data_IF_195029091458
#
_entry.id   IF_195029091458
#
_cell.length_a   1.000
_cell.length_b   1.000
_cell.length_c   1.000
_cell.angle_alpha   90.00
_cell.angle_beta   90.00
_cell.angle_gamma   90.00
#
_symmetry.space_group_name_H-M   'P 1'
#
loop_
_entity.id
_entity.type
_entity.pdbx_description
1 polymer ?
2 non-polymer ?
3 non-polymer ?
4 non-polymer ?
5 non-polymer ?
6 water ?
#
# COMPACT_ATOMS: atom_id res chain seq x y z
N UNK A 5 9.89 -20.60 -14.14
CA UNK A 5 10.14 -19.69 -13.00
C UNK A 5 9.52 -18.29 -13.26
N UNK A 6 8.86 -17.77 -12.25
CA UNK A 6 8.26 -16.41 -12.27
C UNK A 6 9.34 -15.38 -12.63
N UNK A 7 9.06 -14.55 -13.63
CA UNK A 7 9.97 -13.47 -14.01
C UNK A 7 9.14 -12.21 -14.11
N UNK A 8 9.41 -11.32 -13.18
CA UNK A 8 8.70 -10.09 -13.09
C UNK A 8 9.29 -9.02 -14.01
N UNK A 9 8.41 -8.41 -14.79
CA UNK A 9 8.78 -7.36 -15.73
C UNK A 9 8.94 -6.04 -15.07
N UNK A 10 10.20 -5.63 -14.82
CA UNK A 10 10.47 -4.29 -14.17
C UNK A 10 11.01 -3.31 -15.16
N UNK A 11 10.78 -3.60 -16.41
CA UNK A 11 11.43 -2.77 -17.47
C UNK A 11 10.88 -1.38 -17.55
N UNK A 12 9.68 -1.08 -17.13
CA UNK A 12 9.11 0.23 -17.21
C UNK A 12 9.61 1.05 -16.01
N UNK A 13 10.51 0.53 -15.18
CA UNK A 13 11.00 1.25 -14.00
C UNK A 13 12.55 1.25 -13.93
N UNK A 14 13.17 1.82 -14.99
CA UNK A 14 14.59 1.86 -15.02
C UNK A 14 15.13 2.79 -13.95
N UNK A 15 16.20 2.38 -13.30
CA UNK A 15 16.85 3.14 -12.25
C UNK A 15 16.22 2.98 -10.86
N UNK A 16 15.08 2.31 -10.75
CA UNK A 16 14.44 2.10 -9.45
C UNK A 16 15.19 1.03 -8.70
N UNK A 17 15.58 1.28 -7.47
CA UNK A 17 16.46 0.42 -6.72
C UNK A 17 15.68 -0.56 -5.80
N UNK A 18 14.47 -0.17 -5.43
CA UNK A 18 13.73 -0.89 -4.38
C UNK A 18 12.33 -1.04 -4.93
N UNK A 19 11.71 -2.21 -4.61
CA UNK A 19 10.32 -2.51 -4.97
C UNK A 19 9.62 -3.10 -3.77
N UNK A 20 8.32 -2.86 -3.73
CA UNK A 20 7.44 -3.41 -2.69
C UNK A 20 6.65 -4.55 -3.25
N UNK A 21 6.87 -5.69 -2.60
CA UNK A 21 6.14 -6.94 -2.83
C UNK A 21 4.91 -6.95 -1.92
N UNK A 22 3.76 -6.88 -2.56
CA UNK A 22 2.52 -6.95 -1.80
C UNK A 22 1.85 -8.26 -2.15
N UNK A 23 1.79 -9.09 -1.12
CA UNK A 23 1.25 -10.45 -1.31
C UNK A 23 -0.04 -10.55 -0.51
N UNK A 24 -1.07 -10.99 -1.21
CA UNK A 24 -2.42 -11.15 -0.50
C UNK A 24 -2.80 -12.64 -0.70
N UNK A 25 -3.04 -13.38 0.39
CA UNK A 25 -3.19 -14.81 0.31
C UNK A 25 -4.06 -15.31 1.51
N UNK A 26 -4.19 -16.65 1.56
CA UNK A 26 -5.14 -17.25 2.55
C UNK A 26 -4.60 -17.04 3.94
N UNK A 27 -5.49 -16.69 4.89
CA UNK A 27 -4.91 -16.33 6.17
C UNK A 27 -4.16 -17.45 6.88
N UNK A 28 -4.69 -18.65 6.70
CA UNK A 28 -4.04 -19.85 7.28
C UNK A 28 -2.66 -20.22 6.77
N UNK A 29 -2.32 -19.66 5.65
CA UNK A 29 -0.92 -19.77 5.18
C UNK A 29 0.07 -18.75 5.69
N UNK A 30 -0.38 -17.78 6.45
CA UNK A 30 0.58 -16.74 6.87
C UNK A 30 1.80 -17.34 7.58
N UNK A 31 1.63 -18.38 8.46
CA UNK A 31 2.84 -18.83 9.16
C UNK A 31 3.84 -19.46 8.21
N UNK A 32 3.32 -20.18 7.22
CA UNK A 32 4.19 -20.78 6.19
C UNK A 32 4.96 -19.76 5.37
N UNK A 33 4.24 -18.76 4.91
CA UNK A 33 4.85 -17.69 4.13
C UNK A 33 5.91 -16.99 4.96
N UNK A 34 5.59 -16.63 6.18
CA UNK A 34 6.58 -15.98 7.03
C UNK A 34 7.80 -16.88 7.31
N UNK A 35 7.56 -18.17 7.54
CA UNK A 35 8.73 -19.05 7.78
C UNK A 35 9.64 -19.10 6.55
N UNK A 36 9.03 -19.17 5.38
CA UNK A 36 9.80 -19.26 4.17
C UNK A 36 10.68 -17.97 3.97
N UNK A 37 10.07 -16.80 4.20
CA UNK A 37 10.78 -15.53 4.16
C UNK A 37 11.89 -15.39 5.22
N UNK A 38 11.56 -15.78 6.46
CA UNK A 38 12.54 -15.79 7.56
C UNK A 38 13.75 -16.66 7.20
N UNK A 39 13.49 -17.86 6.66
CA UNK A 39 14.60 -18.75 6.31
C UNK A 39 15.51 -18.22 5.23
N UNK A 40 14.91 -17.50 4.27
CA UNK A 40 15.61 -16.87 3.13
C UNK A 40 16.49 -15.71 3.64
N UNK A 41 16.09 -15.12 4.78
CA UNK A 41 16.82 -14.07 5.42
C UNK A 41 16.20 -12.72 5.20
N UNK A 42 14.90 -12.67 4.99
CA UNK A 42 14.21 -11.46 4.66
C UNK A 42 14.56 -10.44 5.74
N UNK A 43 14.75 -9.23 5.29
CA UNK A 43 15.24 -8.12 6.15
C UNK A 43 14.10 -7.22 6.67
N UNK A 44 12.85 -7.61 6.47
CA UNK A 44 11.70 -6.96 7.14
C UNK A 44 10.48 -7.11 6.24
N UNK A 45 9.37 -6.83 6.88
CA UNK A 45 7.99 -7.01 6.30
C UNK A 45 6.96 -6.46 7.19
N UNK A 46 5.79 -6.20 6.55
CA UNK A 46 4.64 -5.65 7.27
C UNK A 46 3.33 -6.41 6.99
N UNK A 47 2.51 -6.74 7.98
CA UNK A 47 1.36 -7.58 7.80
C UNK A 47 0.11 -6.81 8.18
N UNK A 48 -0.91 -6.90 7.30
CA UNK A 48 -2.17 -6.24 7.49
C UNK A 48 -3.27 -7.30 7.14
N UNK A 49 -4.30 -7.48 7.95
CA UNK A 49 -5.52 -8.21 7.53
C UNK A 49 -6.39 -7.41 6.56
N UNK A 50 -6.84 -8.03 5.48
CA UNK A 50 -7.65 -7.33 4.48
C UNK A 50 -8.81 -8.25 4.07
N UNK A 51 -9.70 -7.75 3.29
CA UNK A 51 -10.76 -8.48 2.64
C UNK A 51 -10.90 -8.26 1.21
N UNK A 52 -11.28 -9.15 0.35
CA UNK A 52 -11.28 -8.86 -1.06
C UNK A 52 -11.98 -9.80 -1.96
N UNK A 53 -12.04 -9.50 -3.27
CA UNK A 53 -12.46 -10.46 -4.28
C UNK A 53 -11.43 -10.39 -5.38
N UNK A 54 -11.30 -11.46 -6.17
CA UNK A 54 -10.62 -11.52 -7.39
C UNK A 54 -11.61 -11.64 -8.53
N UNK A 55 -11.21 -12.42 -9.55
CA UNK A 55 -12.01 -12.52 -10.80
C UNK A 55 -13.35 -13.21 -10.63
N UNK A 56 -13.48 -14.11 -9.64
CA UNK A 56 -14.69 -14.85 -9.43
C UNK A 56 -15.72 -14.14 -8.59
N UNK A 57 -15.35 -12.99 -7.99
CA UNK A 57 -16.39 -12.14 -7.32
C UNK A 57 -16.83 -12.65 -5.96
N UNK A 58 -15.93 -13.33 -5.30
CA UNK A 58 -16.06 -13.65 -3.88
C UNK A 58 -16.73 -14.96 -3.64
N UNK A 59 -17.18 -15.14 -2.38
CA UNK A 59 -17.90 -16.36 -1.97
C UNK A 59 -17.53 -17.65 -2.71
N UNK A 67 -22.54 -10.98 -9.87
CA UNK A 67 -22.42 -9.82 -8.98
C UNK A 67 -21.87 -10.22 -7.59
N UNK A 68 -21.52 -9.19 -6.80
CA UNK A 68 -21.14 -9.39 -5.39
C UNK A 68 -21.41 -8.11 -4.56
N UNK A 69 -21.42 -8.30 -3.25
CA UNK A 69 -21.62 -7.22 -2.27
C UNK A 69 -20.58 -7.42 -1.17
N UNK A 70 -20.64 -6.54 -0.16
CA UNK A 70 -19.57 -6.59 0.90
C UNK A 70 -19.50 -7.96 1.64
N UNK A 71 -20.66 -8.61 1.76
CA UNK A 71 -20.79 -9.97 2.36
C UNK A 71 -20.05 -11.04 1.60
N UNK A 72 -19.67 -10.79 0.34
CA UNK A 72 -19.00 -11.76 -0.44
C UNK A 72 -17.56 -11.55 -0.39
N UNK A 73 -17.08 -10.41 0.18
CA UNK A 73 -15.63 -10.23 0.28
C UNK A 73 -15.04 -11.31 1.20
N UNK A 74 -13.87 -11.82 0.87
CA UNK A 74 -13.23 -12.98 1.54
C UNK A 74 -12.02 -12.51 2.34
N UNK A 75 -11.84 -12.84 3.59
CA UNK A 75 -10.69 -12.53 4.45
C UNK A 75 -9.42 -13.07 3.85
N UNK A 76 -8.39 -12.20 3.80
CA UNK A 76 -7.10 -12.53 3.32
C UNK A 76 -6.07 -11.90 4.27
N UNK A 77 -4.85 -12.38 4.23
CA UNK A 77 -3.71 -11.79 4.89
C UNK A 77 -2.83 -11.14 3.84
N UNK A 78 -2.35 -9.90 4.20
CA UNK A 78 -1.44 -9.23 3.27
C UNK A 78 -0.11 -9.05 3.95
N UNK A 79 0.94 -9.22 3.16
CA UNK A 79 2.33 -8.89 3.51
C UNK A 79 2.86 -7.90 2.52
N UNK A 80 3.57 -6.88 3.04
CA UNK A 80 4.30 -5.96 2.16
C UNK A 80 5.75 -6.09 2.56
N UNK A 81 6.56 -6.26 1.56
CA UNK A 81 8.01 -6.69 1.70
C UNK A 81 8.78 -5.77 0.71
N UNK A 82 9.51 -4.82 1.28
CA UNK A 82 10.32 -3.94 0.38
C UNK A 82 11.68 -4.56 0.27
N UNK A 83 12.08 -4.84 -0.96
CA UNK A 83 13.34 -5.50 -1.27
C UNK A 83 14.15 -4.77 -2.37
N UNK A 84 15.40 -5.10 -2.47
CA UNK A 84 16.15 -4.59 -3.61
C UNK A 84 15.68 -5.16 -4.91
N UNK A 85 15.91 -4.45 -6.02
CA UNK A 85 15.54 -4.89 -7.34
C UNK A 85 16.05 -6.30 -7.61
N UNK A 86 17.29 -6.58 -7.24
CA UNK A 86 17.90 -7.86 -7.57
C UNK A 86 17.17 -9.03 -6.88
N UNK A 87 16.45 -8.79 -5.80
CA UNK A 87 15.75 -9.83 -5.00
C UNK A 87 14.35 -9.99 -5.38
N UNK A 88 13.74 -9.16 -6.19
CA UNK A 88 12.34 -9.30 -6.57
C UNK A 88 11.98 -10.71 -7.03
N UNK A 89 12.46 -11.21 -8.05
CA UNK A 89 12.06 -12.47 -8.56
C UNK A 89 12.21 -13.51 -7.47
N UNK A 90 13.29 -13.55 -6.74
CA UNK A 90 13.46 -14.63 -5.72
C UNK A 90 12.38 -14.51 -4.74
N UNK A 91 12.03 -13.38 -4.23
CA UNK A 91 11.08 -13.24 -3.16
C UNK A 91 9.71 -13.50 -3.71
N UNK A 92 9.26 -13.04 -4.83
CA UNK A 92 7.96 -13.31 -5.42
C UNK A 92 7.78 -14.82 -5.51
N UNK A 93 8.79 -15.48 -5.96
CA UNK A 93 8.79 -16.97 -6.17
C UNK A 93 8.61 -17.60 -4.82
N UNK A 94 9.32 -17.20 -3.79
CA UNK A 94 9.16 -17.85 -2.47
C UNK A 94 7.78 -17.67 -1.99
N UNK A 95 7.19 -16.51 -2.05
CA UNK A 95 5.86 -16.21 -1.52
C UNK A 95 4.86 -16.91 -2.36
N UNK A 96 4.97 -16.96 -3.67
CA UNK A 96 4.02 -17.73 -4.45
C UNK A 96 4.05 -19.24 -4.13
N UNK A 97 5.22 -19.74 -3.90
CA UNK A 97 5.35 -21.17 -3.64
C UNK A 97 4.81 -21.52 -2.31
N UNK A 98 4.93 -20.75 -1.29
CA UNK A 98 4.50 -21.01 0.03
C UNK A 98 3.01 -20.81 0.17
N UNK A 99 2.44 -19.87 -0.56
CA UNK A 99 1.03 -19.55 -0.46
C UNK A 99 0.17 -20.50 -1.32
N UNK A 100 0.74 -21.17 -2.26
CA UNK A 100 0.04 -22.01 -3.26
C UNK A 100 -0.68 -23.22 -2.65
N UNK A 101 -1.92 -23.37 -3.11
CA UNK A 101 -2.63 -24.65 -2.87
C UNK A 101 -3.11 -25.23 -4.12
N UNK A 102 -3.37 -24.46 -5.16
CA UNK A 102 -3.90 -24.96 -6.41
C UNK A 102 -5.39 -24.69 -6.60
N UNK A 103 -6.10 -24.10 -5.62
CA UNK A 103 -7.51 -23.72 -5.78
C UNK A 103 -7.69 -22.24 -5.94
N UNK A 104 -8.80 -21.83 -6.57
CA UNK A 104 -9.11 -20.45 -6.75
C UNK A 104 -9.09 -19.78 -5.41
N UNK A 105 -8.61 -18.55 -5.43
CA UNK A 105 -8.48 -17.75 -4.26
C UNK A 105 -7.16 -17.88 -3.57
N UNK A 106 -6.16 -18.44 -4.15
CA UNK A 106 -4.92 -18.64 -3.45
C UNK A 106 -4.16 -17.29 -3.25
N UNK A 107 -4.46 -16.30 -4.04
CA UNK A 107 -3.89 -14.95 -3.83
C UNK A 107 -3.37 -14.33 -5.05
N UNK A 108 -2.90 -13.12 -4.81
CA UNK A 108 -2.22 -12.34 -5.84
C UNK A 108 -1.05 -11.61 -5.21
N UNK A 109 -0.05 -11.38 -6.07
CA UNK A 109 1.18 -10.63 -5.68
C UNK A 109 1.26 -9.48 -6.68
N UNK A 110 1.38 -8.30 -6.09
CA UNK A 110 1.58 -7.02 -6.83
C UNK A 110 2.97 -6.57 -6.44
N UNK A 111 3.72 -6.15 -7.47
CA UNK A 111 5.08 -5.54 -7.30
C UNK A 111 4.96 -4.04 -7.67
N UNK A 112 5.41 -3.18 -6.74
CA UNK A 112 5.23 -1.73 -6.89
C UNK A 112 6.62 -1.08 -6.75
N UNK A 113 6.88 0.05 -7.49
CA UNK A 113 8.15 0.69 -7.36
C UNK A 113 8.27 1.53 -6.09
N UNK A 114 9.43 1.62 -5.48
CA UNK A 114 9.63 2.49 -4.28
C UNK A 114 10.73 3.43 -4.64
N UNK A 115 10.51 4.70 -4.37
CA UNK A 115 11.52 5.73 -4.67
C UNK A 115 12.59 5.78 -3.62
N UNK A 116 12.28 5.74 -2.35
CA UNK A 116 13.26 5.92 -1.28
C UNK A 116 12.89 5.11 -0.05
N UNK A 117 13.89 4.71 0.71
CA UNK A 117 13.81 4.01 2.02
C UNK A 117 14.63 4.82 3.04
N UNK A 118 14.03 5.14 4.19
CA UNK A 118 14.67 5.89 5.27
C UNK A 118 14.48 5.19 6.63
N UNK A 119 15.56 4.90 7.32
CA UNK A 119 15.55 4.29 8.63
C UNK A 119 15.42 5.45 9.61
N UNK A 120 14.35 5.38 10.39
CA UNK A 120 14.01 6.48 11.32
C UNK A 120 15.10 6.66 12.35
N UNK A 121 15.59 5.61 12.96
CA UNK A 121 16.53 5.72 14.08
C UNK A 121 17.80 6.52 13.67
N UNK A 122 18.21 6.34 12.43
CA UNK A 122 19.54 6.84 12.03
C UNK A 122 19.47 7.93 11.00
N UNK A 123 18.32 8.20 10.42
CA UNK A 123 18.28 9.04 9.20
C UNK A 123 19.00 8.40 7.96
N UNK A 124 19.37 7.12 8.05
CA UNK A 124 20.04 6.43 6.92
C UNK A 124 19.05 6.23 5.76
N UNK A 125 19.46 6.63 4.54
CA UNK A 125 18.64 6.53 3.31
C UNK A 125 19.17 5.45 2.32
N UNK A 126 18.42 5.14 1.25
CA UNK A 126 18.91 4.26 0.17
C UNK A 126 19.17 2.82 0.60
N UNK B 6 18.10 14.48 6.04
CA UNK B 6 17.67 13.42 5.06
C UNK B 6 17.47 14.03 3.68
N UNK B 7 18.15 13.47 2.68
CA UNK B 7 17.88 13.84 1.28
C UNK B 7 17.36 12.61 0.57
N UNK B 8 16.29 12.84 -0.20
CA UNK B 8 15.54 11.78 -0.85
C UNK B 8 15.81 11.80 -2.35
N UNK B 9 16.22 10.64 -2.85
CA UNK B 9 16.61 10.49 -4.25
C UNK B 9 15.40 10.18 -5.12
N UNK B 10 14.87 11.19 -5.84
CA UNK B 10 13.69 10.99 -6.71
C UNK B 10 14.06 11.03 -8.17
N UNK B 11 15.36 10.96 -8.49
CA UNK B 11 15.81 11.02 -9.87
C UNK B 11 15.30 9.91 -10.82
N UNK B 12 14.86 8.79 -10.26
CA UNK B 12 14.34 7.73 -11.12
C UNK B 12 12.95 7.93 -11.63
N UNK B 13 12.29 9.02 -11.15
CA UNK B 13 10.92 9.31 -11.45
C UNK B 13 10.76 10.69 -12.02
N UNK B 14 11.41 10.87 -13.17
CA UNK B 14 11.26 12.21 -13.72
C UNK B 14 9.82 12.44 -14.19
N UNK B 15 9.34 13.66 -13.92
CA UNK B 15 7.99 14.00 -14.37
C UNK B 15 6.87 13.52 -13.44
N UNK B 16 7.25 12.81 -12.36
CA UNK B 16 6.27 12.44 -11.33
C UNK B 16 6.08 13.63 -10.39
N UNK B 17 4.83 14.00 -10.17
CA UNK B 17 4.55 15.19 -9.44
C UNK B 17 4.14 15.00 -8.00
N UNK B 18 3.68 13.79 -7.64
CA UNK B 18 3.18 13.48 -6.30
C UNK B 18 3.89 12.23 -5.80
N UNK B 19 4.11 12.19 -4.48
CA UNK B 19 4.64 10.96 -3.82
C UNK B 19 3.87 10.75 -2.55
N UNK B 20 3.86 9.44 -2.22
CA UNK B 20 3.24 9.03 -0.98
C UNK B 20 4.36 8.73 0.02
N UNK B 21 4.32 9.32 1.19
CA UNK B 21 5.23 9.06 2.24
C UNK B 21 4.47 8.08 3.18
N UNK B 22 5.10 6.93 3.38
CA UNK B 22 4.49 5.88 4.25
C UNK B 22 5.45 5.65 5.39
N UNK B 23 5.03 5.96 6.61
CA UNK B 23 5.88 5.80 7.77
C UNK B 23 5.28 4.73 8.67
N UNK B 24 6.14 3.85 9.11
CA UNK B 24 5.73 2.73 9.98
C UNK B 24 6.57 2.90 11.24
N UNK B 25 5.94 3.00 12.42
CA UNK B 25 6.70 3.42 13.58
C UNK B 25 6.00 2.92 14.85
N UNK B 26 6.56 3.32 15.97
CA UNK B 26 6.08 2.80 17.29
C UNK B 26 4.69 3.34 17.58
N UNK B 27 3.74 2.51 18.09
CA UNK B 27 2.43 3.02 18.31
C UNK B 27 2.41 4.21 19.27
N UNK B 28 3.21 4.22 20.30
CA UNK B 28 3.15 5.31 21.24
C UNK B 28 3.56 6.67 20.69
N UNK B 29 4.26 6.65 19.54
CA UNK B 29 4.66 7.90 18.91
C UNK B 29 3.62 8.41 17.99
N UNK B 30 2.52 7.77 17.74
CA UNK B 30 1.51 8.23 16.79
C UNK B 30 1.00 9.64 17.17
N UNK B 31 0.63 9.90 18.40
CA UNK B 31 0.11 11.23 18.71
C UNK B 31 1.20 12.26 18.50
N UNK B 32 2.46 11.91 18.70
CA UNK B 32 3.57 12.91 18.48
C UNK B 32 3.72 13.22 17.04
N UNK B 33 3.66 12.26 16.20
CA UNK B 33 3.82 12.41 14.74
C UNK B 33 2.65 13.18 14.21
N UNK B 34 1.45 12.85 14.60
CA UNK B 34 0.26 13.53 14.10
C UNK B 34 0.30 14.97 14.55
N UNK B 35 0.69 15.21 15.80
CA UNK B 35 0.75 16.67 16.30
C UNK B 35 1.76 17.48 15.51
N UNK B 36 2.91 16.94 15.23
CA UNK B 36 3.95 17.66 14.53
C UNK B 36 3.43 17.90 13.13
N UNK B 37 2.82 17.00 12.42
CA UNK B 37 2.37 17.22 11.06
C UNK B 37 1.23 18.19 10.98
N UNK B 38 0.31 18.12 11.91
CA UNK B 38 -0.83 18.99 11.97
C UNK B 38 -0.41 20.42 12.21
N UNK B 39 0.53 20.59 13.16
CA UNK B 39 1.08 21.90 13.42
C UNK B 39 1.84 22.54 12.32
N UNK B 40 2.52 21.78 11.57
CA UNK B 40 3.24 22.26 10.38
C UNK B 40 2.39 22.55 9.26
N UNK B 41 1.10 22.24 9.28
CA UNK B 41 0.20 22.36 8.14
C UNK B 41 0.08 21.30 7.09
N UNK B 42 0.36 20.04 7.46
CA UNK B 42 0.21 18.94 6.60
C UNK B 42 -1.10 18.23 6.92
N UNK B 43 -1.91 18.00 5.91
CA UNK B 43 -3.23 17.36 6.04
C UNK B 43 -3.30 16.13 5.19
N UNK B 44 -4.41 15.44 5.24
CA UNK B 44 -4.53 14.18 4.47
C UNK B 44 -3.85 12.94 5.01
N UNK B 45 -3.51 12.95 6.26
CA UNK B 45 -2.94 11.83 6.98
C UNK B 45 -3.98 10.69 7.02
N UNK B 46 -3.52 9.46 6.69
CA UNK B 46 -4.29 8.23 6.82
C UNK B 46 -3.50 7.25 7.69
N UNK B 47 -4.16 6.74 8.73
CA UNK B 47 -3.52 5.86 9.70
C UNK B 47 -4.09 4.42 9.58
N UNK B 48 -3.17 3.44 9.61
CA UNK B 48 -3.62 1.99 9.64
C UNK B 48 -2.77 1.37 10.71
N UNK B 49 -3.33 0.62 11.67
CA UNK B 49 -2.46 -0.22 12.53
C UNK B 49 -1.98 -1.47 11.75
N UNK B 50 -0.71 -1.83 11.95
CA UNK B 50 -0.09 -2.97 11.22
C UNK B 50 0.79 -3.72 12.20
N UNK B 51 1.33 -4.87 11.77
CA UNK B 51 2.27 -5.65 12.53
C UNK B 51 3.54 -5.91 11.69
N UNK B 52 4.79 -5.92 12.29
CA UNK B 52 6.00 -6.03 11.41
C UNK B 52 7.32 -6.51 11.97
N UNK B 53 8.32 -6.72 11.09
CA UNK B 53 9.70 -6.92 11.54
C UNK B 53 10.60 -6.08 10.60
N UNK B 54 11.74 -5.67 11.16
CA UNK B 54 12.81 -5.06 10.37
C UNK B 54 13.95 -6.02 10.36
N UNK B 55 15.15 -5.45 10.27
CA UNK B 55 16.36 -6.26 10.06
C UNK B 55 16.76 -7.14 11.25
N UNK B 56 16.22 -6.84 12.43
CA UNK B 56 16.50 -7.69 13.60
C UNK B 56 15.51 -8.87 13.79
N UNK B 57 14.50 -8.95 12.93
CA UNK B 57 13.62 -10.13 12.93
C UNK B 57 12.72 -10.24 14.15
N UNK B 58 12.26 -9.08 14.63
CA UNK B 58 11.18 -9.01 15.67
C UNK B 58 11.52 -9.07 17.17
N UNK B 59 10.51 -9.38 17.98
CA UNK B 59 10.63 -9.34 19.43
C UNK B 59 10.99 -10.73 19.95
N UNK B 68 12.64 -15.98 12.66
CA UNK B 68 11.39 -15.41 13.23
C UNK B 68 10.09 -16.01 12.67
N UNK B 69 9.00 -15.79 13.41
CA UNK B 69 7.69 -16.44 13.20
C UNK B 69 6.66 -15.34 13.44
N UNK B 70 5.37 -15.62 13.20
CA UNK B 70 4.31 -14.60 13.38
C UNK B 70 4.19 -14.01 14.79
N UNK B 71 4.61 -14.74 15.80
CA UNK B 71 4.56 -14.23 17.17
C UNK B 71 5.66 -13.22 17.48
N UNK B 72 6.66 -13.08 16.60
CA UNK B 72 7.71 -12.10 16.75
C UNK B 72 7.38 -10.82 16.05
N UNK B 73 6.34 -10.78 15.23
CA UNK B 73 5.89 -9.51 14.62
C UNK B 73 5.50 -8.52 15.76
N UNK B 74 5.89 -7.27 15.58
CA UNK B 74 5.73 -6.19 16.57
C UNK B 74 4.59 -5.26 16.06
N UNK B 75 3.57 -4.96 16.94
CA UNK B 75 2.56 -3.86 16.54
C UNK B 75 3.25 -2.60 16.25
N UNK B 76 2.83 -2.00 15.14
CA UNK B 76 3.30 -0.73 14.69
C UNK B 76 2.09 0.12 14.21
N UNK B 77 2.34 1.38 14.05
CA UNK B 77 1.34 2.29 13.46
C UNK B 77 1.91 2.73 12.17
N UNK B 78 1.07 2.86 11.15
CA UNK B 78 1.45 3.33 9.78
C UNK B 78 0.70 4.64 9.54
N UNK B 79 1.41 5.55 8.98
CA UNK B 79 0.81 6.78 8.49
C UNK B 79 1.20 7.01 7.02
N UNK B 80 0.23 7.32 6.19
CA UNK B 80 0.44 7.57 4.73
C UNK B 80 0.01 9.03 4.52
N UNK B 81 0.86 9.75 3.77
CA UNK B 81 0.60 11.13 3.41
C UNK B 81 1.06 11.28 1.95
N UNK B 82 0.24 11.90 1.11
CA UNK B 82 0.58 12.25 -0.21
C UNK B 82 0.96 13.74 -0.28
N UNK B 83 2.16 14.01 -0.83
CA UNK B 83 2.70 15.41 -0.92
C UNK B 83 3.20 15.54 -2.36
N UNK B 84 3.49 16.80 -2.72
CA UNK B 84 4.18 17.03 -4.01
C UNK B 84 5.64 16.76 -3.93
N UNK B 85 6.25 16.56 -5.11
CA UNK B 85 7.63 16.29 -5.18
C UNK B 85 8.50 17.24 -4.37
N UNK B 86 8.20 18.54 -4.48
CA UNK B 86 8.95 19.51 -3.76
C UNK B 86 8.86 19.45 -2.29
N UNK B 87 7.82 18.85 -1.76
CA UNK B 87 7.58 18.78 -0.32
C UNK B 87 8.13 17.51 0.33
N UNK B 88 8.56 16.58 -0.49
CA UNK B 88 8.95 15.28 0.10
C UNK B 88 9.99 15.36 1.22
N UNK B 89 11.09 16.04 0.94
CA UNK B 89 12.16 16.05 1.91
C UNK B 89 11.72 16.66 3.25
N UNK B 90 11.05 17.80 3.20
CA UNK B 90 10.56 18.34 4.43
C UNK B 90 9.63 17.52 5.24
N UNK B 91 8.70 16.85 4.58
CA UNK B 91 7.71 16.06 5.29
C UNK B 91 8.36 14.77 5.86
N UNK B 92 9.23 14.18 5.07
CA UNK B 92 10.03 13.03 5.55
C UNK B 92 10.83 13.41 6.80
N UNK B 93 11.46 14.55 6.80
CA UNK B 93 12.23 14.96 7.93
C UNK B 93 11.34 15.15 9.19
N UNK B 94 10.20 15.79 8.96
CA UNK B 94 9.23 16.02 10.06
C UNK B 94 8.80 14.74 10.75
N UNK B 95 8.41 13.80 9.89
CA UNK B 95 8.01 12.45 10.36
C UNK B 95 9.16 11.78 11.09
N UNK B 96 10.31 11.75 10.47
CA UNK B 96 11.42 11.10 11.12
C UNK B 96 11.73 11.69 12.50
N UNK B 97 11.75 13.00 12.59
CA UNK B 97 12.12 13.60 13.82
C UNK B 97 11.14 13.30 14.98
N UNK B 98 9.86 13.21 14.66
CA UNK B 98 8.84 12.99 15.68
C UNK B 98 8.72 11.53 16.00
N UNK B 99 9.00 10.63 15.06
CA UNK B 99 8.94 9.19 15.35
C UNK B 99 10.16 8.72 16.09
N UNK B 100 11.29 9.39 15.95
CA UNK B 100 12.56 9.01 16.53
C UNK B 100 12.49 8.78 18.04
N UNK B 101 13.14 7.73 18.50
CA UNK B 101 13.43 7.57 19.91
C UNK B 101 14.89 7.27 20.22
N UNK B 102 15.64 6.83 19.21
CA UNK B 102 17.04 6.53 19.41
C UNK B 102 17.31 5.05 19.56
N UNK B 103 16.27 4.23 19.73
CA UNK B 103 16.41 2.75 19.90
C UNK B 103 16.00 1.99 18.63
N UNK B 104 16.59 0.77 18.49
CA UNK B 104 16.27 -0.08 17.31
C UNK B 104 14.79 -0.32 17.29
N UNK B 105 14.18 -0.38 16.13
CA UNK B 105 12.74 -0.56 16.03
C UNK B 105 11.94 0.68 15.88
N UNK B 106 12.65 1.81 15.64
CA UNK B 106 12.01 3.10 15.53
C UNK B 106 11.09 3.21 14.33
N UNK B 107 11.43 2.45 13.28
CA UNK B 107 10.56 2.66 12.13
C UNK B 107 11.29 2.88 10.85
N UNK B 108 10.51 2.81 9.82
CA UNK B 108 11.02 3.07 8.49
C UNK B 108 10.04 3.99 7.75
N UNK B 109 10.56 4.82 6.83
CA UNK B 109 9.77 5.61 5.95
C UNK B 109 10.07 5.19 4.55
N UNK B 110 9.02 4.98 3.77
CA UNK B 110 9.10 4.62 2.38
C UNK B 110 8.43 5.72 1.58
N UNK B 111 9.07 6.10 0.47
CA UNK B 111 8.52 7.08 -0.46
C UNK B 111 8.14 6.43 -1.76
N UNK B 112 6.93 6.61 -2.25
CA UNK B 112 6.39 5.93 -3.41
C UNK B 112 5.81 6.87 -4.40
N UNK B 113 6.13 6.61 -5.70
CA UNK B 113 5.54 7.53 -6.70
C UNK B 113 3.99 7.40 -6.82
N UNK B 114 3.31 8.47 -7.08
CA UNK B 114 1.88 8.53 -7.31
C UNK B 114 1.57 9.12 -8.66
N UNK B 115 0.74 8.55 -9.49
CA UNK B 115 0.40 9.06 -10.82
C UNK B 115 -0.57 10.17 -10.76
N UNK B 116 -1.64 10.07 -10.01
CA UNK B 116 -2.72 11.07 -9.96
C UNK B 116 -3.40 11.21 -8.59
N UNK B 117 -3.93 12.42 -8.23
CA UNK B 117 -4.66 12.74 -7.03
C UNK B 117 -6.07 13.27 -7.48
N UNK B 118 -7.15 12.78 -6.82
CA UNK B 118 -8.57 13.24 -7.06
C UNK B 118 -9.33 13.46 -5.75
N UNK B 119 -9.91 14.61 -5.53
CA UNK B 119 -10.74 14.90 -4.38
C UNK B 119 -12.17 14.54 -4.75
N UNK B 120 -12.73 13.58 -4.00
CA UNK B 120 -14.02 13.03 -4.43
C UNK B 120 -15.12 14.11 -4.48
N UNK B 121 -15.09 15.02 -3.49
CA UNK B 121 -16.17 16.00 -3.36
C UNK B 121 -16.29 16.92 -4.61
N UNK B 122 -15.14 17.10 -5.30
CA UNK B 122 -15.03 18.01 -6.49
C UNK B 122 -14.52 17.32 -7.80
N UNK B 123 -14.47 15.99 -7.85
CA UNK B 123 -14.11 15.24 -9.09
C UNK B 123 -14.96 15.63 -10.32
N UNK B 124 -14.30 15.80 -11.48
CA UNK B 124 -14.97 16.30 -12.70
C UNK B 124 -15.80 15.21 -13.37
N UNK C 7 -9.99 12.65 -17.23
CA UNK C 7 -8.89 12.16 -18.13
C UNK C 7 -7.57 12.11 -17.35
N UNK C 8 -7.30 10.98 -16.71
CA UNK C 8 -6.13 10.87 -15.85
C UNK C 8 -4.85 10.94 -16.68
N UNK C 9 -3.89 11.74 -16.19
CA UNK C 9 -2.64 12.02 -16.90
C UNK C 9 -1.63 10.97 -16.44
N UNK C 10 -1.42 9.93 -17.28
CA UNK C 10 -0.53 8.81 -16.93
C UNK C 10 0.74 8.87 -17.73
N UNK C 11 1.01 10.02 -18.31
CA UNK C 11 2.11 10.16 -19.22
C UNK C 11 3.51 10.12 -18.60
N UNK C 12 3.67 10.24 -17.26
CA UNK C 12 5.01 10.03 -16.65
C UNK C 12 5.28 8.56 -16.44
N UNK C 13 4.37 7.70 -16.91
CA UNK C 13 4.52 6.26 -16.69
C UNK C 13 4.51 5.47 -18.02
N UNK C 14 5.39 5.80 -18.93
CA UNK C 14 5.35 5.11 -20.19
C UNK C 14 5.68 3.66 -19.96
N UNK C 15 4.99 2.82 -20.65
CA UNK C 15 5.37 1.42 -20.52
C UNK C 15 4.71 0.70 -19.40
N UNK C 16 4.12 1.42 -18.41
CA UNK C 16 3.44 0.77 -17.28
C UNK C 16 2.04 0.27 -17.69
N UNK C 17 1.79 -0.99 -17.49
CA UNK C 17 0.54 -1.65 -17.97
C UNK C 17 -0.64 -1.62 -17.00
N UNK C 18 -0.35 -1.61 -15.70
CA UNK C 18 -1.31 -1.70 -14.61
C UNK C 18 -1.14 -0.55 -13.68
N UNK C 19 -2.30 -0.19 -13.14
CA UNK C 19 -2.36 0.90 -12.17
C UNK C 19 -3.30 0.48 -11.03
N UNK C 20 -3.03 1.03 -9.88
CA UNK C 20 -3.81 0.82 -8.67
C UNK C 20 -4.58 2.06 -8.37
N UNK C 21 -5.89 1.93 -8.27
CA UNK C 21 -6.83 2.95 -7.86
C UNK C 21 -7.04 2.77 -6.40
N UNK C 22 -6.72 3.71 -5.59
CA UNK C 22 -6.85 3.67 -4.16
C UNK C 22 -7.86 4.76 -3.82
N UNK C 23 -9.00 4.39 -3.17
CA UNK C 23 -10.04 5.37 -2.73
C UNK C 23 -10.23 5.21 -1.25
N UNK C 24 -10.27 6.26 -0.54
CA UNK C 24 -10.49 6.37 0.88
C UNK C 24 -11.69 7.20 1.06
N UNK C 25 -12.75 6.72 1.70
CA UNK C 25 -14.04 7.37 1.70
C UNK C 25 -14.88 7.00 2.94
N UNK C 26 -16.03 7.63 3.10
CA UNK C 26 -16.90 7.39 4.23
C UNK C 26 -17.32 5.88 4.24
N UNK C 27 -17.26 5.29 5.45
CA UNK C 27 -17.67 3.85 5.49
C UNK C 27 -19.08 3.55 5.04
N UNK C 28 -20.04 4.41 5.25
CA UNK C 28 -21.39 4.10 4.86
C UNK C 28 -21.60 3.97 3.37
N UNK C 29 -20.62 4.52 2.62
CA UNK C 29 -20.69 4.45 1.14
C UNK C 29 -20.12 3.14 0.57
N UNK C 30 -19.49 2.33 1.44
CA UNK C 30 -18.89 1.08 0.93
C UNK C 30 -19.83 0.20 0.13
N UNK C 31 -21.01 -0.15 0.71
CA UNK C 31 -21.89 -1.05 -0.08
C UNK C 31 -22.17 -0.50 -1.48
N UNK C 32 -22.39 0.80 -1.61
CA UNK C 32 -22.77 1.37 -2.88
C UNK C 32 -21.60 1.39 -3.86
N UNK C 33 -20.42 1.67 -3.33
CA UNK C 33 -19.23 1.66 -4.17
C UNK C 33 -19.00 0.22 -4.72
N UNK C 34 -19.12 -0.75 -3.81
CA UNK C 34 -18.92 -2.12 -4.20
C UNK C 34 -19.98 -2.55 -5.22
N UNK C 35 -21.24 -2.18 -4.96
CA UNK C 35 -22.30 -2.53 -5.86
C UNK C 35 -22.02 -1.97 -7.28
N UNK C 36 -21.66 -0.69 -7.32
CA UNK C 36 -21.37 -0.06 -8.60
C UNK C 36 -20.25 -0.75 -9.40
N UNK C 37 -19.14 -1.03 -8.70
CA UNK C 37 -18.03 -1.72 -9.34
C UNK C 37 -18.40 -3.17 -9.75
N UNK C 38 -19.09 -3.88 -8.89
CA UNK C 38 -19.59 -5.23 -9.24
C UNK C 38 -20.43 -5.17 -10.51
N UNK C 39 -21.39 -4.24 -10.56
CA UNK C 39 -22.33 -4.19 -11.71
C UNK C 39 -21.61 -3.80 -12.98
N UNK C 40 -20.63 -2.94 -12.82
CA UNK C 40 -19.89 -2.56 -13.98
C UNK C 40 -18.96 -3.68 -14.52
N UNK C 41 -18.54 -4.58 -13.61
CA UNK C 41 -17.77 -5.82 -13.95
C UNK C 41 -16.32 -5.92 -13.53
N UNK C 42 -15.98 -5.20 -12.44
CA UNK C 42 -14.65 -5.20 -11.87
C UNK C 42 -14.08 -6.55 -11.58
N UNK C 43 -12.81 -6.75 -11.86
CA UNK C 43 -12.14 -8.08 -11.87
C UNK C 43 -11.38 -8.34 -10.54
N UNK C 44 -11.52 -7.45 -9.55
CA UNK C 44 -10.86 -7.59 -8.32
C UNK C 44 -10.74 -6.34 -7.50
N UNK C 45 -10.79 -6.46 -6.18
CA UNK C 45 -10.52 -5.29 -5.30
C UNK C 45 -10.09 -5.76 -3.92
N UNK C 46 -9.51 -4.92 -3.10
CA UNK C 46 -9.14 -5.22 -1.74
C UNK C 46 -9.63 -4.13 -0.82
N UNK C 47 -10.25 -4.46 0.28
CA UNK C 47 -10.79 -3.55 1.25
C UNK C 47 -9.95 -3.55 2.51
N UNK C 48 -9.72 -2.40 3.14
CA UNK C 48 -8.94 -2.25 4.37
C UNK C 48 -9.74 -1.18 5.17
N UNK C 49 -9.99 -1.29 6.43
CA UNK C 49 -10.48 -0.18 7.14
C UNK C 49 -9.27 0.69 7.55
N UNK C 50 -9.42 2.04 7.50
CA UNK C 50 -8.31 2.91 7.93
C UNK C 50 -8.94 4.09 8.70
N UNK C 51 -8.09 4.98 9.16
CA UNK C 51 -8.53 6.15 9.96
C UNK C 51 -7.95 7.42 9.34
N UNK C 52 -8.83 8.37 9.11
CA UNK C 52 -8.36 9.72 8.70
C UNK C 52 -8.10 10.48 9.92
N UNK C 53 -7.12 11.36 9.86
CA UNK C 53 -6.89 12.29 10.91
C UNK C 53 -7.65 13.57 10.57
N UNK C 54 -8.68 13.91 11.34
CA UNK C 54 -9.52 15.06 11.01
C UNK C 54 -8.80 16.39 11.09
N UNK C 67 1.82 20.97 24.70
CA UNK C 67 0.71 20.01 24.58
C UNK C 67 0.27 19.81 23.14
N UNK C 68 -0.39 18.69 22.90
CA UNK C 68 -0.89 18.37 21.58
C UNK C 68 -2.14 19.17 21.20
N UNK C 69 -2.18 19.60 19.93
CA UNK C 69 -3.37 20.19 19.32
C UNK C 69 -4.54 19.22 19.18
N UNK C 70 -5.77 19.77 19.10
CA UNK C 70 -6.98 18.91 19.07
C UNK C 70 -7.07 18.08 17.79
N UNK C 71 -6.92 16.75 17.91
CA UNK C 71 -7.03 15.85 16.75
C UNK C 71 -8.15 14.81 16.96
N UNK C 72 -8.62 14.26 15.86
CA UNK C 72 -9.68 13.27 15.91
C UNK C 72 -9.46 12.27 14.82
N UNK C 73 -9.49 10.97 15.16
CA UNK C 73 -9.35 9.95 14.18
C UNK C 73 -10.71 9.56 13.69
N UNK C 74 -10.95 9.51 12.42
CA UNK C 74 -12.26 9.30 11.83
C UNK C 74 -12.16 8.06 10.96
N UNK C 75 -13.03 7.07 11.20
CA UNK C 75 -12.98 5.86 10.39
C UNK C 75 -13.33 6.12 8.97
N UNK C 76 -12.56 5.41 8.09
CA UNK C 76 -12.81 5.46 6.71
C UNK C 76 -12.65 4.05 6.12
N UNK C 77 -13.20 3.87 4.94
CA UNK C 77 -12.98 2.57 4.21
C UNK C 77 -12.08 2.83 3.06
N UNK C 78 -11.15 1.91 2.80
CA UNK C 78 -10.16 2.01 1.70
C UNK C 78 -10.40 0.88 0.74
N UNK C 79 -10.45 1.14 -0.56
CA UNK C 79 -10.46 0.17 -1.62
C UNK C 79 -9.22 0.38 -2.46
N UNK C 80 -8.53 -0.71 -2.74
CA UNK C 80 -7.42 -0.73 -3.71
C UNK C 80 -7.94 -1.55 -4.90
N UNK C 81 -7.86 -1.12 -6.12
CA UNK C 81 -8.44 -1.76 -7.27
C UNK C 81 -7.40 -1.72 -8.37
N UNK C 82 -6.76 -2.80 -8.71
CA UNK C 82 -5.75 -2.83 -9.76
C UNK C 82 -6.38 -3.14 -11.07
N UNK C 83 -6.16 -2.26 -12.06
CA UNK C 83 -6.80 -2.31 -13.34
C UNK C 83 -5.73 -2.08 -14.42
N UNK C 84 -6.11 -2.40 -15.63
CA UNK C 84 -5.27 -2.11 -16.75
C UNK C 84 -5.37 -0.60 -17.02
N UNK C 85 -4.32 -0.05 -17.65
CA UNK C 85 -4.30 1.38 -18.08
C UNK C 85 -5.61 1.91 -18.68
N UNK C 86 -6.16 1.10 -19.56
CA UNK C 86 -7.32 1.51 -20.35
C UNK C 86 -8.57 1.70 -19.52
N UNK C 87 -8.60 1.02 -18.39
CA UNK C 87 -9.78 1.09 -17.46
C UNK C 87 -9.67 2.16 -16.37
N UNK C 88 -8.53 2.84 -16.27
CA UNK C 88 -8.32 3.72 -15.18
C UNK C 88 -9.37 4.83 -15.13
N UNK C 89 -9.64 5.47 -16.26
CA UNK C 89 -10.47 6.66 -16.14
C UNK C 89 -11.89 6.19 -15.76
N UNK C 90 -12.37 5.13 -16.42
CA UNK C 90 -13.78 4.71 -16.10
C UNK C 90 -13.94 4.33 -14.66
N UNK C 91 -12.98 3.60 -14.11
CA UNK C 91 -13.08 3.18 -12.73
C UNK C 91 -12.96 4.32 -11.74
N UNK C 92 -12.05 5.24 -11.96
CA UNK C 92 -11.95 6.43 -11.14
C UNK C 92 -13.31 7.17 -11.16
N UNK C 93 -13.91 7.28 -12.32
CA UNK C 93 -15.18 8.04 -12.46
C UNK C 93 -16.29 7.37 -11.65
N UNK C 94 -16.32 6.06 -11.68
CA UNK C 94 -17.39 5.34 -10.98
C UNK C 94 -17.20 5.40 -9.50
N UNK C 95 -15.97 5.27 -9.04
CA UNK C 95 -15.69 5.41 -7.64
C UNK C 95 -15.98 6.79 -7.13
N UNK C 96 -15.58 7.80 -7.87
CA UNK C 96 -15.85 9.18 -7.45
C UNK C 96 -17.37 9.39 -7.31
N UNK C 97 -18.09 8.90 -8.33
CA UNK C 97 -19.54 9.13 -8.29
C UNK C 97 -20.28 8.39 -7.20
N UNK C 98 -19.75 7.23 -6.83
CA UNK C 98 -20.43 6.43 -5.82
C UNK C 98 -20.02 6.79 -4.41
N UNK C 99 -18.83 7.29 -4.19
CA UNK C 99 -18.35 7.71 -2.89
C UNK C 99 -18.70 9.12 -2.52
N UNK C 100 -19.10 9.95 -3.50
CA UNK C 100 -19.59 11.37 -3.35
C UNK C 100 -20.80 11.52 -2.39
N UNK C 101 -20.74 12.56 -1.53
CA UNK C 101 -21.91 13.11 -0.82
C UNK C 101 -22.05 14.58 -1.06
N UNK C 102 -20.93 15.26 -1.30
CA UNK C 102 -20.98 16.71 -1.59
C UNK C 102 -20.69 17.53 -0.35
N UNK C 103 -20.49 16.86 0.78
CA UNK C 103 -20.05 17.54 1.98
C UNK C 103 -18.58 17.32 2.16
N UNK C 104 -18.01 18.26 2.90
CA UNK C 104 -16.65 18.17 3.31
C UNK C 104 -16.39 16.89 4.09
N UNK C 105 -15.30 16.23 3.76
CA UNK C 105 -14.99 14.92 4.30
C UNK C 105 -15.21 13.70 3.41
N UNK C 106 -15.37 13.83 2.08
CA UNK C 106 -15.74 12.68 1.20
C UNK C 106 -14.57 11.79 0.85
N UNK C 107 -13.35 12.30 1.06
CA UNK C 107 -12.22 11.47 0.77
C UNK C 107 -11.51 11.74 -0.54
N UNK C 108 -10.60 10.88 -0.87
CA UNK C 108 -9.74 11.05 -2.02
C UNK C 108 -9.52 9.79 -2.73
N UNK C 109 -9.17 9.94 -3.99
CA UNK C 109 -8.78 8.86 -4.90
C UNK C 109 -7.37 9.15 -5.48
N UNK C 110 -6.54 8.15 -5.34
CA UNK C 110 -5.20 8.18 -5.91
C UNK C 110 -4.97 7.12 -6.98
N UNK C 111 -4.11 7.37 -7.95
CA UNK C 111 -3.78 6.40 -9.00
C UNK C 111 -2.31 6.16 -8.82
N UNK C 112 -1.84 4.94 -8.74
CA UNK C 112 -0.47 4.58 -8.48
C UNK C 112 -0.04 3.61 -9.56
N UNK C 113 1.21 3.69 -10.02
CA UNK C 113 1.69 2.69 -10.96
C UNK C 113 1.98 1.32 -10.28
N UNK C 114 1.79 0.23 -11.03
CA UNK C 114 2.13 -1.13 -10.55
C UNK C 114 3.07 -1.74 -11.58
N UNK C 115 4.17 -2.34 -11.11
CA UNK C 115 5.08 -2.97 -11.97
C UNK C 115 4.70 -4.33 -12.53
N UNK C 116 4.14 -5.17 -11.63
CA UNK C 116 3.82 -6.57 -12.04
C UNK C 116 2.67 -7.08 -11.19
N UNK C 117 1.93 -7.99 -11.81
CA UNK C 117 0.80 -8.71 -11.13
C UNK C 117 1.02 -10.20 -11.41
N UNK C 118 0.99 -10.97 -10.32
CA UNK C 118 1.17 -12.41 -10.35
C UNK C 118 -0.01 -13.08 -9.68
N UNK C 119 -0.59 -14.02 -10.43
CA UNK C 119 -1.69 -14.82 -9.84
C UNK C 119 -1.05 -16.09 -9.20
N UNK C 120 -1.20 -16.20 -7.87
CA UNK C 120 -0.52 -17.35 -7.14
C UNK C 120 -0.91 -18.76 -7.67
N UNK C 121 -2.19 -18.94 -7.93
CA UNK C 121 -2.64 -20.33 -8.28
C UNK C 121 -1.92 -20.79 -9.53
N UNK C 122 -1.70 -19.91 -10.48
CA UNK C 122 -1.20 -20.27 -11.79
C UNK C 122 0.20 -19.81 -12.14
N UNK C 123 0.86 -19.04 -11.28
CA UNK C 123 2.12 -18.36 -11.65
C UNK C 123 1.98 -17.40 -12.90
N UNK C 124 0.77 -17.11 -13.33
CA UNK C 124 0.57 -16.26 -14.49
C UNK C 124 0.94 -14.82 -14.08
N UNK C 125 1.69 -14.12 -14.93
CA UNK C 125 2.00 -12.69 -14.64
C UNK C 125 1.39 -11.79 -15.73
N UNK C 126 1.26 -10.49 -15.46
CA UNK C 126 1.05 -9.57 -16.59
C UNK C 126 -0.40 -9.61 -17.01
N UNK C 127 -0.66 -9.50 -18.33
CA UNK C 127 -2.01 -9.71 -18.95
C UNK C 127 -3.03 -8.62 -18.62
X LIG D 1 -10.14 -15.62 -7.43
X LIG E 1 -7.84 -17.19 -8.97
X LIG E 1 -8.47 -17.47 -10.31
X LIG E 1 -8.81 -17.12 -7.84
X LIG E 1 -6.71 -18.13 -8.57
X LIG E 1 -7.82 -14.25 -8.96
X LIG E 1 -7.18 -13.40 -10.05
X LIG E 1 -9.30 -14.39 -8.77
X LIG E 1 -7.16 -15.75 -9.15
X LIG E 1 -7.50 -14.29 -6.09
X LIG E 1 -8.88 -14.69 -5.95
X LIG E 1 -6.41 -15.25 -5.62
X LIG E 1 -7.11 -13.80 -7.61
X LIG E 1 -7.34 -12.85 -5.37
X LIG E 1 -6.92 -12.83 -4.01
X LIG E 1 -7.08 -11.48 -3.35
X LIG E 1 -6.21 -10.55 -3.98
X LIG E 1 -8.45 -10.96 -3.55
X LIG E 1 -9.39 -11.45 -2.57
X LIG E 1 -8.18 -9.48 -3.32
X LIG E 1 -8.01 -9.15 -1.92
X LIG E 1 -6.89 -9.35 -4.11
X LIG E 1 -7.08 -9.00 -5.53
X LIG E 1 -7.29 -9.76 -6.60
X LIG E 1 -7.39 -9.16 -7.79
X LIG E 1 -7.30 -7.83 -7.40
X LIG E 1 -7.28 -6.60 -8.16
X LIG E 1 -7.49 -6.49 -9.47
X LIG E 1 -7.19 -5.49 -7.42
X LIG E 1 -6.97 -5.40 -6.09
X LIG E 1 -6.99 -6.56 -5.31
X LIG E 1 -7.08 -7.74 -5.96
X LIG F 1 -12.33 -14.62 -5.97
X LIG F 1 -11.62 -14.28 -6.91
X LIG F 1 -13.29 -13.80 -5.48
X LIG F 1 -12.13 -15.86 -5.43
X LIG F 1 -11.17 -16.55 -5.88
X LIG F 1 -13.01 -16.30 -4.25
X LIG F 1 -12.49 -17.55 -3.48
X LIG F 1 -11.51 -17.15 -2.36
X LIG F 1 -11.02 -16.06 -2.25
X LIG F 1 -11.22 -17.90 -1.39
X LIG G 1 14.55 -3.05 13.42
X LIG H 1 16.51 -0.41 13.17
X LIG H 1 16.40 0.99 13.69
X LIG H 1 15.45 -1.30 13.92
X LIG H 1 17.83 -1.01 13.12
X LIG H 1 15.15 -1.48 10.78
X LIG H 1 15.67 -1.37 9.33
X LIG H 1 15.24 -2.79 11.44
X LIG H 1 15.80 -0.21 11.74
X LIG H 1 12.57 -1.02 12.02
X LIG H 1 12.86 -2.18 12.86
X LIG H 1 12.42 0.38 12.52
X LIG H 1 13.61 -0.92 10.74
X LIG H 1 11.28 -1.32 11.12
X LIG H 1 10.00 -0.86 11.60
X LIG H 1 8.82 -1.50 10.84
X LIG H 1 8.90 -1.13 9.49
X LIG H 1 8.76 -3.00 10.81
X LIG H 1 8.31 -3.55 12.06
X LIG H 1 7.90 -3.24 9.58
X LIG H 1 6.51 -3.06 9.89
X LIG H 1 8.40 -2.18 8.64
X LIG H 1 9.56 -2.61 7.82
X LIG H 1 10.91 -2.55 8.11
X LIG H 1 11.64 -3.04 7.05
X LIG H 1 10.75 -3.35 6.08
X LIG H 1 10.83 -3.96 4.72
X LIG H 1 12.05 -4.18 4.15
X LIG H 1 9.68 -4.24 4.05
X LIG H 1 8.48 -3.83 4.57
X LIG H 1 8.33 -3.43 5.84
X LIG H 1 9.43 -3.18 6.62
X LIG I 1 13.21 -5.26 14.16
X LIG I 1 13.82 -4.84 13.19
X LIG I 1 12.57 -6.39 14.04
X LIG I 1 13.19 -4.59 15.31
X LIG I 1 13.78 -3.50 15.31
X LIG I 1 12.43 -5.14 16.51
X LIG I 1 12.39 -4.06 17.57
X LIG I 1 11.09 -3.30 17.46
X LIG I 1 10.45 -3.21 16.37
X LIG I 1 10.68 -2.72 18.49
X LIG J 1 -13.12 17.49 1.06
X LIG J 1 -13.08 18.93 0.62
X LIG J 1 -12.09 16.74 0.26
X LIG J 1 -14.46 16.87 0.83
X LIG J 1 -12.75 17.39 2.51
#
# INVERSE_FOLDING_TARGET
MELESIQCDLSAFPGVKFFRIEAIFRPWRLPFVIDTLSKYGIRGLTNTPVKGVGVQGGSRERYAGTEFGPSNLVDKEKLDIVVSRAQVDAVVRLVAASAYTGEIGDGKIFVHPVAEVVRIRTAETGLEAEKMEGGMEDMMKKKKSAWSHPQFEK
MELESIQCDLSAFPGVKFFRIEAIFRPWRLPFVIDTLSKYGIRGLTNTPVKGVGVQGGSRERYAGTEFGPSNLVDKEKLDIVVSRAQVDAVVRLVAASAYTGEIGDGKIFVHPVAEVVRIRTAETGLEAEKMEGGMEDMMKKKKSAWSHPQFEK
MELESIQCDLSAFPGVKFFRIEAIFRPWRLPFVIDTLSKYGIRGLTNTPVKGVGVQGGSRERYAGTEFGPSNLVDKEKLDIVVSRAQVDAVVRLVAASAYTGEIGDGKIFVHPVAEVVRIRTAETGLEAEKMEGGMEDMMKKKKSAWSHPQFEK
MG MG
ATP PG O1G O2G O3G PB O1B O2B O3B PA O1A O2A O3A O5' C5' C4' O4' C3' O3' C2' O2' C1' N9 C8 N7 C5 C6 N6 N1 C2 N3 C4
AKG C1 O1 O2 C2 O5 C3 C4 C5 O3 O4
MG MG
ATP PG O1G O2G O3G PB O1B O2B O3B PA O1A O2A O3A O5' C5' C4' O4' C3' O3' C2' O2' C1' N9 C8 N7 C5 C6 N6 N1 C2 N3 C4
AKG C1 O1 O2 C2 O5 C3 C4 C5 O3 O4
SO4 S O1 O2 O3 O4
#
